data_IF_612669680007
#
_entry.id   IF_612669680007
#
_cell.length_a   1.000
_cell.length_b   1.000
_cell.length_c   1.000
_cell.angle_alpha   90.00
_cell.angle_beta   90.00
_cell.angle_gamma   90.00
#
_symmetry.space_group_name_H-M   'P 1'
#
loop_
_entity.id
_entity.type
_entity.pdbx_description
1 polymer ?
#
# COMPACT_ATOMS: atom_id res chain seq x y z
N UNK A 1 6.16 1.32 14.78
CA UNK A 1 6.37 -0.56 14.89
C UNK A 1 7.57 -0.12 14.08
N UNK A 2 8.60 -0.87 14.36
CA UNK A 2 9.62 -1.16 13.56
C UNK A 2 9.95 -2.66 13.15
N UNK A 3 10.72 -3.08 11.94
CA UNK A 3 10.85 -4.11 11.42
C UNK A 3 12.39 -4.54 10.81
N UNK A 4 13.48 -5.05 11.95
CA UNK A 4 14.61 -5.59 10.90
C UNK A 4 14.40 -6.72 9.75
N UNK A 5 14.95 -6.82 8.60
CA UNK A 5 15.15 -7.88 8.28
C UNK A 5 16.73 -8.75 7.99
N UNK A 6 16.47 -9.92 7.56
CA UNK A 6 17.98 -10.59 7.61
C UNK A 6 18.71 -9.95 6.79
N UNK A 7 18.89 -9.15 5.76
CA UNK A 7 19.94 -8.47 5.30
C UNK A 7 20.04 -7.31 6.08
N UNK A 8 19.67 -6.92 7.60
CA UNK A 8 19.99 -6.05 8.37
C UNK A 8 19.56 -4.56 8.12
N UNK A 9 18.67 -4.60 6.78
CA UNK A 9 18.00 -3.52 6.66
C UNK A 9 16.59 -3.30 6.99
N UNK A 10 16.30 -1.74 7.52
CA UNK A 10 15.48 -1.38 8.66
C UNK A 10 13.95 -1.21 8.10
N UNK A 11 12.38 -1.48 8.26
CA UNK A 11 11.33 -0.90 7.79
C UNK A 11 10.88 -0.05 9.44
N UNK A 12 10.51 0.85 8.89
CA UNK A 12 9.62 1.46 10.54
C UNK A 12 8.56 2.05 9.77
N UNK A 13 7.35 1.34 10.48
CA UNK A 13 5.60 2.11 9.79
C UNK A 13 5.58 3.70 10.48
N UNK A 14 5.51 4.47 9.40
CA UNK A 14 4.92 5.93 9.45
C UNK A 14 3.61 5.86 10.43
N UNK A 15 3.31 6.65 11.35
CA UNK A 15 2.21 6.78 11.58
C UNK A 15 0.77 7.58 10.99
N UNK A 16 0.69 7.53 9.80
CA UNK A 16 -0.23 7.40 8.97
C UNK A 16 -0.77 6.16 7.89
N UNK A 17 0.53 5.07 7.63
CA UNK A 17 0.46 3.93 7.59
C UNK A 17 -0.30 3.09 8.58
N UNK A 18 -0.02 3.43 10.04
CA UNK A 18 -0.63 2.76 11.05
C UNK A 18 -2.15 3.10 10.68
N UNK A 19 -2.66 4.52 10.92
CA UNK A 19 -3.82 4.84 10.85
C UNK A 19 -4.57 3.77 9.73
N UNK A 20 -3.38 4.25 8.25
CA UNK A 20 -4.61 3.46 7.28
C UNK A 20 -5.08 1.88 7.24
N UNK A 21 -3.74 1.25 7.96
CA UNK A 21 -3.91 -0.02 7.98
C UNK A 21 -5.10 -0.11 9.10
N UNK A 22 -5.00 0.44 9.68
CA UNK A 22 -6.40 0.75 10.91
C UNK A 22 -7.70 1.05 9.69
N UNK A 23 -8.17 1.75 9.19
CA UNK A 23 -9.03 2.36 8.67
C UNK A 23 -9.11 1.12 7.72
N UNK A 24 -8.53 0.80 6.58
CA UNK A 24 -8.72 -0.34 5.54
C UNK A 24 -8.83 -1.69 6.12
N UNK A 25 -7.91 -2.67 6.98
CA UNK A 25 -8.14 -3.95 7.30
C UNK A 25 -8.51 -3.60 8.59
N UNK A 26 -8.71 -3.10 9.84
CA UNK A 26 -9.35 -3.21 10.99
C UNK A 26 -8.30 -3.65 12.04
N UNK A 27 -6.64 -4.04 11.31
CA UNK A 27 -5.81 -4.76 12.06
C UNK A 27 -4.84 -3.39 12.91
N UNK A 28 -4.16 -3.96 14.23
CA UNK A 28 -3.16 -3.26 14.44
C UNK A 28 -1.81 -3.70 13.25
N UNK A 29 -0.40 -2.38 13.58
CA UNK A 29 0.33 -2.81 12.60
C UNK A 29 1.12 -4.08 12.70
N UNK A 30 1.26 -4.65 14.37
CA UNK A 30 1.64 -6.35 14.15
C UNK A 30 0.80 -7.00 14.07
N UNK A 31 -0.31 -7.25 13.76
CA UNK A 31 -1.35 -7.93 13.25
C UNK A 31 -1.65 -8.37 11.80
N UNK A 32 -1.15 -6.91 11.44
CA UNK A 32 -1.34 -6.57 9.66
C UNK A 32 0.38 -6.87 9.14
N UNK A 33 1.26 -6.57 9.98
CA UNK A 33 2.65 -7.33 9.37
C UNK A 33 2.61 -8.90 9.55
N UNK A 34 2.02 -9.47 10.75
CA UNK A 34 1.60 -11.03 10.57
C UNK A 34 1.18 -11.57 9.36
N UNK A 35 0.49 -11.07 8.87
CA UNK A 35 -0.77 -10.98 7.81
C UNK A 35 -0.14 -10.57 6.25
N UNK A 36 0.87 -9.70 6.40
CA UNK A 36 1.45 -9.05 4.76
C UNK A 36 2.47 -10.00 4.72
N UNK A 37 3.05 -10.52 5.78
CA UNK A 37 4.80 -10.41 5.58
C UNK A 37 5.19 -11.76 4.79
N UNK A 38 4.44 -12.93 5.10
CA UNK A 38 4.52 -14.08 4.37
C UNK A 38 4.35 -13.84 2.43
N UNK A 39 3.29 -13.00 2.39
CA UNK A 39 2.99 -12.49 0.78
C UNK A 39 4.38 -11.52 0.12
N UNK A 40 4.76 -10.86 1.08
CA UNK A 40 5.69 -10.11 0.94
C UNK A 40 7.09 -10.96 0.47
N UNK A 41 7.40 -11.64 1.20
CA UNK A 41 8.77 -12.61 1.74
C UNK A 41 8.37 -13.30 0.27
N UNK A 42 7.23 -14.04 -0.18
CA UNK A 42 6.91 -14.75 -1.04
C UNK A 42 7.30 -13.79 -2.68
N UNK A 43 7.28 -12.55 -2.38
CA UNK A 43 7.39 -11.92 -3.73
C UNK A 43 8.72 -11.14 -3.97
N UNK A 44 9.22 -11.55 -2.80
CA UNK A 44 11.32 -10.73 -2.84
C UNK A 44 12.16 -12.35 -3.46
N UNK A 45 11.16 -13.58 -3.09
CA UNK A 45 12.06 -14.82 -3.39
C UNK A 45 11.68 -15.40 -4.73
N UNK A 46 10.38 -15.00 -5.58
CA UNK A 46 9.56 -14.83 -6.80
C UNK A 46 10.58 -13.27 -8.01
N UNK A 47 11.31 -12.70 -7.04
CA UNK A 47 11.75 -11.93 -7.82
C UNK A 47 10.64 -10.44 -8.14
N UNK A 48 9.76 -10.57 -7.56
CA UNK A 48 8.41 -9.91 -7.66
C UNK A 48 8.27 -7.99 -6.37
N UNK A 49 7.53 -7.63 -7.30
CA UNK A 49 6.74 -6.89 -5.66
C UNK A 49 5.56 -5.89 -6.23
N UNK A 50 4.83 -6.07 -5.22
CA UNK A 50 3.16 -5.25 -5.62
C UNK A 50 3.23 -4.15 -5.82
N UNK A 51 3.04 -3.37 -6.85
CA UNK A 51 2.40 -2.64 -7.40
C UNK A 51 1.01 -1.58 -7.65
N UNK A 52 0.88 -0.97 -8.05
CA UNK A 52 -0.41 -0.21 -8.48
C UNK A 52 -1.29 -1.38 -10.08
N UNK A 53 -0.59 -1.54 -10.48
CA UNK A 53 -1.06 -2.36 -11.23
C UNK A 53 -0.75 -4.15 -11.01
N UNK A 54 -0.72 -4.52 -9.99
CA UNK A 54 -0.77 -5.92 -9.38
C UNK A 54 1.09 -6.27 -9.03
N UNK A 55 1.05 -7.46 -8.77
CA UNK A 55 2.47 -8.17 -8.92
C UNK A 55 3.22 -8.04 -10.50
N UNK A 56 4.16 -7.64 -10.12
CA UNK A 56 5.44 -7.20 -11.37
C UNK A 56 6.80 -7.45 -11.14
N UNK A 57 7.51 -8.09 -12.27
CA UNK A 57 9.18 -7.99 -11.70
C UNK A 57 9.61 -6.74 -11.45
N UNK A 58 10.64 -7.65 -10.12
CA UNK A 58 11.29 -5.62 -9.50
C UNK A 58 12.10 -5.27 -10.08
N UNK A 59 12.74 -5.61 -11.14
CA UNK A 59 13.85 -5.21 -11.97
C UNK A 59 13.30 -3.81 -12.71
N UNK A 60 11.58 -4.41 -13.18
CA UNK A 60 10.95 -3.03 -13.95
C UNK A 60 10.23 -2.23 -13.09
N UNK A 61 9.61 -2.26 -11.70
CA UNK A 61 9.31 -1.68 -10.97
C UNK A 61 10.19 -0.71 -10.40
N UNK A 62 11.66 -1.01 -10.60
CA UNK A 62 12.85 -0.59 -9.86
C UNK A 62 13.54 0.29 -10.99
N UNK A 63 13.23 -0.17 -11.95
CA UNK A 63 13.85 1.06 -13.75
C UNK A 63 13.32 2.37 -13.34
N UNK A 64 12.03 2.12 -13.01
CA UNK A 64 10.93 3.83 -12.91
C UNK A 64 11.28 4.21 -11.78
N UNK A 65 11.91 4.04 -10.60
CA UNK A 65 12.63 4.59 -9.61
C UNK A 65 14.18 5.08 -9.55
N UNK A 66 14.61 4.21 -10.69
CA UNK A 66 16.32 4.75 -10.62
C UNK A 66 16.34 5.86 -11.68
N UNK A 67 15.44 6.29 -12.18
CA UNK A 67 14.92 7.41 -12.98
C UNK A 67 15.06 8.60 -12.26
N UNK A 68 14.03 8.56 -11.08
CA UNK A 68 13.98 9.59 -10.18
C UNK A 68 15.14 10.11 -9.05
N UNK A 69 16.15 8.84 -8.89
CA UNK A 69 17.00 9.03 -7.82
C UNK A 69 18.66 8.83 -8.68
N UNK A 70 19.40 9.95 -8.89
CA UNK A 70 20.55 9.77 -9.57
C UNK A 70 21.06 8.59 -8.85
N UNK A 71 21.49 8.22 -8.11
CA UNK A 71 22.28 6.94 -7.45
C UNK A 71 21.33 5.69 -7.51
N UNK A 72 22.29 4.39 -8.06
CA UNK A 72 21.77 3.42 -8.01
C UNK A 72 22.07 2.65 -6.77
N UNK A 73 21.02 2.12 -5.59
CA UNK A 73 21.06 1.30 -5.33
C UNK A 73 20.53 -0.32 -5.31
N UNK A 74 20.63 -1.06 -4.78
CA UNK A 74 20.44 -2.55 -4.98
C UNK A 74 19.48 -2.07 -3.98
N UNK A 75 18.41 -2.87 -4.12
CA UNK A 75 16.93 -3.23 -3.41
C UNK A 75 17.30 -3.66 -2.13
N UNK A 76 16.65 -3.40 -1.16
CA UNK A 76 16.75 -4.26 0.31
C UNK A 76 15.24 -4.37 0.53
N UNK A 77 14.96 -5.92 1.53
CA UNK A 77 14.07 -6.34 1.90
C UNK A 77 12.96 -5.03 2.38
N UNK A 78 14.03 -3.97 3.11
CA UNK A 78 13.14 -2.67 3.37
C UNK A 78 12.33 -2.43 2.45
N UNK A 79 13.10 -1.82 1.77
CA UNK A 79 12.50 -0.92 0.28
C UNK A 79 11.51 -1.75 0.02
N UNK A 80 11.68 -2.92 -0.28
CA UNK A 80 10.68 -4.37 -1.14
C UNK A 80 9.19 -4.38 -0.28
N UNK A 81 9.54 -4.36 1.07
CA UNK A 81 8.54 -4.27 1.87
C UNK A 81 7.98 -2.84 1.86
N UNK A 82 8.65 -1.41 1.94
CA UNK A 82 7.96 -0.65 2.22
C UNK A 82 6.96 -0.54 0.79
N UNK A 83 7.73 -0.72 -0.55
CA UNK A 83 6.64 -0.40 -1.60
C UNK A 83 5.88 -1.36 -1.91
N UNK A 84 5.59 -2.61 -1.85
CA UNK A 84 4.52 -3.66 -1.22
C UNK A 84 2.78 -3.08 -0.36
N UNK A 85 3.86 -2.74 0.77
CA UNK A 85 2.74 -1.99 1.93
C UNK A 85 1.92 -0.49 1.49
N UNK A 86 3.08 0.25 0.89
CA UNK A 86 2.53 1.29 -0.07
C UNK A 86 1.41 1.37 -1.05
N UNK A 87 1.50 -0.17 -1.71
CA UNK A 87 0.90 -0.19 -3.25
C UNK A 87 -0.34 -0.76 -2.73
N UNK A 88 0.15 -1.86 -1.42
CA UNK A 88 -1.59 -2.09 -0.74
C UNK A 88 -2.47 -0.73 -0.04
N UNK A 89 -1.71 0.00 0.98
CA UNK A 89 -2.26 1.08 1.35
C UNK A 89 -2.40 2.52 0.75
N UNK A 90 -1.93 2.75 -0.77
CA UNK A 90 -1.56 3.77 -1.74
C UNK A 90 -3.68 4.14 -1.66
N UNK A 91 -4.53 3.75 -2.06
CA UNK A 91 -5.91 4.25 -1.92
C UNK A 91 -6.17 5.45 -0.90
N UNK A 92 -5.89 5.13 0.38
CA UNK A 92 -6.12 5.52 1.71
C UNK A 92 -5.32 6.31 1.79
N UNK A 93 -3.73 6.22 1.87
CA UNK A 93 -2.87 7.50 1.74
C UNK A 93 -3.12 8.19 1.00
N UNK A 94 -3.17 8.48 -0.51
CA UNK A 94 -3.96 9.64 -1.42
C UNK A 94 -5.27 10.10 -0.64
N UNK A 95 -6.46 9.37 -0.15
CA UNK A 95 -7.29 10.26 0.29
C UNK A 95 -7.19 11.03 1.77
N UNK A 96 -6.38 10.74 2.47
CA UNK A 96 -5.91 11.41 3.39
C UNK A 96 -5.61 12.59 3.30
N UNK A 97 -4.46 12.65 2.37
CA UNK A 97 -3.31 13.62 1.84
C UNK A 97 -4.00 14.54 1.17
N UNK A 98 -5.43 14.33 0.65
CA UNK A 98 -6.16 15.32 -0.44
C UNK A 98 -7.15 15.69 0.83
N UNK A 99 -7.63 15.32 1.64
CA UNK A 99 -8.38 15.33 2.93
C UNK A 99 -7.60 16.77 3.10
N UNK A 100 -6.25 16.52 3.97
CA UNK A 100 -5.51 17.28 4.67
C UNK A 100 -5.40 18.67 4.20
N UNK A 101 -5.08 18.62 2.49
CA UNK A 101 -5.16 20.05 1.98
C UNK A 101 -6.87 20.58 1.51
N UNK A 102 -7.60 20.64 2.07
CA UNK A 102 -9.28 21.01 2.59
C UNK A 102 -10.01 20.12 1.07
N UNK A 103 -9.12 18.96 0.09
CA UNK A 103 -10.63 18.64 -0.76
C UNK A 103 -11.31 17.64 -0.19
N UNK A 104 -12.77 17.71 -0.60
CA UNK A 104 -13.83 16.91 -0.71
C UNK A 104 -13.76 15.68 -1.50
N UNK A 105 -12.74 14.80 -1.93
CA UNK A 105 -12.48 13.95 -2.89
C UNK A 105 -12.41 12.69 -2.23
N UNK A 106 -13.14 11.89 -2.79
CA UNK A 106 -13.43 10.33 -2.66
C UNK A 106 -11.78 9.47 -3.70
N UNK A 107 -11.40 9.07 -3.15
CA UNK A 107 -10.68 7.86 -3.66
C UNK A 107 -11.10 6.48 -3.86
N UNK A 108 -11.21 5.86 -5.29
CA UNK A 108 -12.36 4.70 -5.12
C UNK A 108 -11.30 3.53 -5.67
N UNK A 109 -11.05 2.34 -5.05
CA UNK A 109 -10.59 1.11 -5.63
C UNK A 109 -11.07 0.53 -5.97
N UNK A 110 -10.90 0.06 -7.15
CA UNK A 110 -12.05 -1.45 -7.47
C UNK A 110 -10.53 -2.19 -7.59
N UNK A 111 -11.38 -3.69 -6.78
CA UNK A 111 -10.79 -5.15 -6.59
C UNK A 111 -11.67 -5.86 -7.79
N UNK A 112 -11.52 -7.05 -7.50
CA UNK A 112 -11.94 -8.15 -8.57
C UNK A 112 -13.44 -8.50 -7.72
N UNK A 113 -13.69 -8.29 -6.70
CA UNK A 113 -15.43 -8.38 -6.32
C UNK A 113 -15.90 -7.45 -5.58
N UNK A 114 -14.85 -6.06 -5.11
CA UNK A 114 -15.44 -5.36 -4.57
C UNK A 114 -15.25 -3.53 -4.86
N UNK A 115 -16.04 -2.84 -5.10
CA UNK A 115 -15.59 -1.70 -5.46
C UNK A 115 -15.17 -0.78 -3.25
N UNK A 116 -14.61 -0.47 -3.22
CA UNK A 116 -13.85 0.49 -1.81
C UNK A 116 -13.97 1.75 -1.83
N UNK A 117 -14.67 2.63 -1.11
CA UNK A 117 -14.32 4.26 -1.13
C UNK A 117 -13.99 4.66 -0.19
N UNK A 118 -12.89 5.46 0.01
CA UNK A 118 -12.19 6.27 0.83
C UNK A 118 -12.53 7.64 0.92
N UNK A 119 -13.40 8.42 1.88
CA UNK A 119 -13.44 9.69 2.02
C UNK A 119 -12.71 10.18 3.28
N UNK A 120 -11.57 10.54 3.24
CA UNK A 120 -10.37 11.25 4.52
C UNK A 120 -10.50 9.69 5.56
N UNK A 121 -11.51 9.76 6.46
CA UNK A 121 -11.25 8.89 7.62
C UNK A 121 -12.36 7.83 7.50
N UNK A 122 -13.08 7.76 6.50
CA UNK A 122 -14.42 6.95 6.26
C UNK A 122 -13.69 5.58 5.09
N UNK A 123 -14.17 4.68 5.18
CA UNK A 123 -13.89 3.56 4.02
C UNK A 123 -15.95 3.06 3.94
N UNK A 124 -15.82 2.87 2.74
CA UNK A 124 -17.65 1.90 2.59
C UNK A 124 -16.82 1.13 1.38
N UNK A 125 -17.90 -0.06 1.60
CA UNK A 125 -17.55 -1.11 0.82
C UNK A 125 -18.94 -1.53 0.19
N UNK A 126 -18.82 -1.39 -1.38
CA UNK A 126 -20.06 -1.88 -1.68
C UNK A 126 -19.47 -2.98 -3.41
N UNK A 127 -20.32 -3.97 -3.45
CA UNK A 127 -20.37 -5.09 -4.27
C UNK A 127 -20.48 -4.87 -5.42
N UNK A 128 -20.50 -3.32 -6.24
CA UNK A 128 -20.38 -3.17 -7.52
C UNK A 128 -19.75 -1.86 -7.31
N UNK A 129 -20.14 -1.36 -8.63
CA UNK A 129 -19.35 0.35 -9.12
C UNK A 129 -21.06 0.78 -9.28
N UNK A 130 -22.55 0.01 -9.72
CA UNK A 130 -23.68 0.70 -9.52
C UNK A 130 -24.03 1.34 -8.61
N UNK A 131 -23.95 0.32 -7.46
CA UNK A 131 -24.43 0.26 -6.17
C UNK A 131 -23.38 1.78 -5.81
N UNK A 132 -22.14 2.07 -5.87
CA UNK A 132 -21.25 3.02 -5.36
C UNK A 132 -21.64 4.08 -5.96
N UNK A 133 -22.08 3.72 -6.92
CA UNK A 133 -22.52 5.46 -7.33
C UNK A 133 -23.98 5.80 -7.33
N UNK A 134 -24.82 5.08 -6.99
CA UNK A 134 -26.35 5.13 -6.36
C UNK A 134 -26.43 5.92 -4.95
N UNK A 135 -25.17 5.49 -4.23
CA UNK A 135 -25.05 5.73 -2.54
C UNK A 135 -24.22 7.79 -3.18
N UNK A 136 -24.67 8.59 -3.77
CA UNK A 136 -24.46 9.73 -4.02
C UNK A 136 -24.98 10.72 -3.83
#
# INVERSE_FOLDING_TARGET
MKVTFEDGSELEFPELWIECIKIKHNLSPEEYWEWVAPYIRKLWSEGKVLTKFGEEPIDLAFSDQIFEDEEYCEPTMAWHAESCIYADLRACLMAKAMASLGGKVKVIGIGNNKVTIYTGNEKKEYDNVEDAMEDE
#
